data_IF_304372456434
#
_entry.id   IF_304372456434
#
_cell.length_a   1.000
_cell.length_b   1.000
_cell.length_c   1.000
_cell.angle_alpha   90.00
_cell.angle_beta   90.00
_cell.angle_gamma   90.00
#
_symmetry.space_group_name_H-M   'P 1'
#
loop_
_entity.id
_entity.type
_entity.pdbx_description
1 polymer ?
#
# COMPACT_ATOMS: atom_id res chain seq x y z
N UNK A 1 -13.46 -24.69 0.27
CA UNK A 1 -13.78 -24.19 -0.52
C UNK A 1 -14.05 -22.40 -0.49
N UNK A 2 -14.34 -22.29 0.49
CA UNK A 2 -14.80 -21.03 0.53
C UNK A 2 -13.27 -19.82 0.67
N UNK A 3 -12.22 -20.51 1.17
CA UNK A 3 -11.34 -19.97 1.21
C UNK A 3 -10.81 -19.84 -0.17
N UNK A 4 -10.79 -20.54 -1.78
CA UNK A 4 -10.31 -19.96 -2.65
C UNK A 4 -11.08 -18.68 -3.00
N UNK A 5 -12.55 -18.61 -3.14
CA UNK A 5 -13.32 -17.84 -3.62
C UNK A 5 -12.69 -15.97 -2.87
N UNK A 6 -12.23 -15.77 -1.78
CA UNK A 6 -11.89 -14.72 -0.78
C UNK A 6 -10.27 -14.45 -1.46
N UNK A 7 -9.68 -15.43 -1.85
CA UNK A 7 -8.40 -15.24 -2.58
C UNK A 7 -8.09 -14.36 -4.29
N UNK A 8 -9.83 -15.27 -4.92
CA UNK A 8 -9.28 -14.38 -6.11
C UNK A 8 -9.96 -12.86 -5.89
N UNK A 9 -10.96 -12.73 -5.28
CA UNK A 9 -11.04 -11.40 -5.13
C UNK A 9 -10.39 -10.03 -4.60
N UNK A 10 -9.10 -10.82 -4.09
CA UNK A 10 -8.37 -9.61 -3.72
C UNK A 10 -7.48 -9.37 -5.22
N UNK A 11 -7.36 -10.54 -5.99
CA UNK A 11 -6.56 -10.40 -7.17
C UNK A 11 -7.70 -9.69 -8.10
N UNK A 12 -9.23 -9.73 -8.10
CA UNK A 12 -9.37 -8.96 -9.36
C UNK A 12 -10.11 -7.89 -9.39
N UNK A 13 -9.43 -7.11 -8.19
CA UNK A 13 -9.79 -5.66 -8.33
C UNK A 13 -9.35 -4.54 -8.89
N UNK A 14 -8.24 -4.92 -9.23
CA UNK A 14 -7.81 -3.60 -10.33
C UNK A 14 -7.11 -2.76 -9.63
N UNK A 15 -7.11 -2.70 -7.67
CA UNK A 15 -6.45 -1.90 -7.24
C UNK A 15 -5.11 -1.99 -6.06
N UNK A 16 -4.90 -3.36 -6.77
CA UNK A 16 -3.46 -3.93 -6.23
C UNK A 16 -2.00 -2.77 -6.86
N UNK A 17 -1.63 -2.02 -6.45
CA UNK A 17 -0.54 -0.99 -6.54
C UNK A 17 -1.03 0.34 -6.54
N UNK A 18 -2.15 0.51 -6.72
CA UNK A 18 -2.48 1.74 -6.44
C UNK A 18 -2.91 2.44 -5.05
N UNK A 19 -2.28 4.16 -4.92
CA UNK A 19 -2.23 4.40 -3.59
C UNK A 19 -3.34 4.48 -3.10
N UNK A 20 -3.78 4.38 -1.36
CA UNK A 20 -5.39 4.42 -0.98
C UNK A 20 -5.38 5.72 -0.82
N UNK A 21 -4.31 7.01 -0.89
CA UNK A 21 -4.57 8.33 -0.27
C UNK A 21 -5.11 9.38 -1.94
N UNK A 22 -4.16 8.68 -2.97
CA UNK A 22 -4.00 9.97 -3.91
C UNK A 22 -4.28 9.18 -5.55
N UNK A 23 -4.94 8.08 -5.55
CA UNK A 23 -5.46 6.72 -6.67
C UNK A 23 -4.79 6.20 -7.64
N UNK A 24 -3.10 7.04 -7.17
CA UNK A 24 -2.30 6.80 -8.47
C UNK A 24 -1.28 5.60 -8.07
N UNK A 25 -0.42 5.08 -9.03
CA UNK A 25 -0.01 3.60 -8.99
C UNK A 25 1.24 3.71 -7.83
N UNK A 26 1.59 2.52 -7.53
CA UNK A 26 2.49 2.24 -6.69
C UNK A 26 3.84 1.76 -6.99
N UNK A 27 4.82 2.44 -7.35
CA UNK A 27 5.81 1.98 -7.91
C UNK A 27 6.76 0.68 -7.62
N UNK A 28 6.56 -0.15 -8.80
CA UNK A 28 7.04 -1.73 -8.82
C UNK A 28 7.94 -1.74 -7.99
N UNK A 29 9.25 -1.18 -7.61
CA UNK A 29 10.25 -1.17 -6.90
C UNK A 29 9.67 -1.26 -5.72
N UNK A 30 8.70 -0.52 -4.96
CA UNK A 30 8.44 -0.89 -3.92
C UNK A 30 7.19 -1.53 -3.64
N UNK A 31 6.75 -2.16 -4.63
CA UNK A 31 5.82 -3.33 -4.54
C UNK A 31 6.56 -4.45 -4.49
N UNK A 32 7.70 -4.43 -5.08
CA UNK A 32 8.80 -5.55 -5.13
C UNK A 32 9.50 -5.93 -3.67
N UNK A 33 9.71 -4.56 -3.19
CA UNK A 33 10.23 -4.53 -1.63
C UNK A 33 9.10 -4.64 -0.74
N UNK A 34 8.43 -4.19 -0.72
CA UNK A 34 6.89 -4.12 -0.01
C UNK A 34 5.53 -4.66 -0.85
N UNK A 35 5.46 -5.33 -0.76
CA UNK A 35 3.91 -5.90 -1.69
C UNK A 35 2.89 -5.82 -0.74
N UNK A 36 3.07 -5.43 0.44
CA UNK A 36 1.55 -4.92 1.20
C UNK A 36 1.83 -3.49 1.33
N UNK A 37 2.62 -2.66 0.55
CA UNK A 37 2.44 -1.41 0.90
C UNK A 37 1.10 -1.17 0.02
N UNK A 38 0.68 0.04 1.20
CA UNK A 38 -0.74 0.54 0.18
C UNK A 38 -0.94 2.27 -0.18
N UNK A 39 0.28 2.58 0.37
CA UNK A 39 0.42 4.09 -0.47
C UNK A 39 1.84 4.33 -1.05
N UNK A 40 1.68 5.20 -1.88
CA UNK A 40 2.93 5.34 -2.78
C UNK A 40 3.62 6.56 -1.59
N UNK A 41 5.45 6.10 -2.65
CA UNK A 41 6.03 7.04 -1.94
C UNK A 41 5.72 8.52 -1.29
N UNK A 42 5.20 9.70 -2.42
CA UNK A 42 4.79 10.73 -1.97
C UNK A 42 4.17 11.03 -0.69
N UNK A 43 2.65 10.15 -0.75
CA UNK A 43 2.18 10.21 0.48
C UNK A 43 2.47 9.59 1.51
N UNK A 44 3.43 8.25 1.83
CA UNK A 44 3.66 7.80 2.89
C UNK A 44 4.78 9.38 2.83
N UNK A 45 6.12 9.88 2.68
CA UNK A 45 6.49 10.63 3.26
C UNK A 45 5.98 12.19 3.53
N UNK A 46 4.72 12.44 3.15
CA UNK A 46 3.55 13.44 3.40
C UNK A 46 3.06 13.15 4.45
N UNK A 47 3.06 12.11 5.00
CA UNK A 47 1.65 11.43 6.43
C UNK A 47 3.74 11.53 7.67
N UNK A 48 4.36 11.13 7.08
CA UNK A 48 5.46 11.22 7.92
C UNK A 48 6.19 12.92 8.44
N UNK A 49 6.06 13.26 7.20
CA UNK A 49 6.56 14.79 7.58
C UNK A 49 5.01 15.50 8.47
N UNK A 50 3.97 14.98 8.30
CA UNK A 50 3.17 15.15 9.40
C UNK A 50 3.37 14.72 10.41
N UNK A 51 3.28 13.51 10.46
CA UNK A 51 3.64 13.19 11.83
C UNK A 51 5.41 12.78 12.48
N UNK A 52 5.81 13.87 12.24
CA UNK A 52 7.10 13.64 12.80
C UNK A 52 8.02 12.27 13.43
N UNK A 53 8.76 12.06 13.75
CA UNK A 53 9.45 10.22 13.80
C UNK A 53 8.89 9.85 15.02
N UNK A 54 7.36 9.79 15.01
CA UNK A 54 6.62 9.50 16.05
C UNK A 54 6.17 7.69 15.56
N UNK A 55 6.92 6.96 15.53
CA UNK A 55 6.74 5.51 15.32
C UNK A 55 7.42 4.58 15.10
N UNK A 56 8.99 4.98 15.84
CA UNK A 56 10.44 4.24 16.49
C UNK A 56 10.52 4.54 17.47
N UNK A 57 9.56 5.58 18.22
CA UNK A 57 9.71 5.45 20.14
C UNK A 57 8.91 4.08 20.78
N UNK A 58 8.98 3.08 20.79
CA UNK A 58 8.53 2.02 21.39
C UNK A 58 9.23 0.72 21.31
#
# INVERSE_FOLDING_TARGET
>A
LLAIVAAERRLAGGEYGLCEDCGEAIGFARLEAHPAATRCVRCQEALEKRGGPALFAG
#
